data_IF_299583806436
#
_entry.id   IF_299583806436
#
_cell.length_a   1.000
_cell.length_b   1.000
_cell.length_c   1.000
_cell.angle_alpha   90.00
_cell.angle_beta   90.00
_cell.angle_gamma   90.00
#
_symmetry.space_group_name_H-M   'P 1'
#
loop_
_entity.id
_entity.type
_entity.pdbx_description
1 polymer ?
#
# COMPACT_ATOMS: atom_id res chain seq x y z
N UNK A 1 -34.53 16.93 11.16
CA UNK A 1 -34.20 16.68 10.01
C UNK A 1 -32.49 16.02 9.62
N UNK A 2 -31.87 15.51 8.51
CA UNK A 2 -30.82 15.09 8.85
C UNK A 2 -30.08 15.96 7.58
N UNK A 3 -29.09 16.56 7.48
CA UNK A 3 -28.15 17.17 6.63
C UNK A 3 -28.09 16.91 5.55
N UNK A 4 -28.48 16.73 4.32
CA UNK A 4 -28.32 15.87 3.23
C UNK A 4 -27.05 16.73 2.22
N UNK A 5 -25.81 16.56 3.07
CA UNK A 5 -24.52 17.20 2.23
C UNK A 5 -23.86 15.51 1.84
N UNK A 6 -24.56 14.73 1.25
CA UNK A 6 -23.38 13.40 0.88
C UNK A 6 -22.38 14.52 -0.22
N UNK A 7 -21.27 14.85 0.23
CA UNK A 7 -20.28 15.20 -0.56
C UNK A 7 -19.80 14.42 -1.38
N UNK A 8 -19.79 14.78 -2.78
CA UNK A 8 -19.42 13.54 -3.66
C UNK A 8 -17.38 13.46 -3.30
N UNK A 9 -17.56 11.54 -3.24
CA UNK A 9 -16.29 11.30 -3.20
C UNK A 9 -14.99 12.00 -4.19
N UNK A 10 -14.37 12.64 -3.72
CA UNK A 10 -13.08 13.36 -4.60
C UNK A 10 -12.25 12.06 -5.12
N UNK A 11 -11.78 11.79 -5.59
CA UNK A 11 -10.24 11.37 -6.50
C UNK A 11 -9.35 11.60 -5.81
N UNK A 12 -8.39 10.81 -5.15
CA UNK A 12 -7.01 11.42 -4.55
C UNK A 12 -5.81 10.62 -5.04
N UNK A 13 -4.71 11.31 -6.29
CA UNK A 13 -3.64 10.74 -6.48
C UNK A 13 -2.63 10.40 -4.80
N UNK A 14 -2.33 10.00 -4.38
CA UNK A 14 -1.37 9.31 -3.66
C UNK A 14 0.14 9.35 -3.98
N UNK A 15 0.91 9.93 -3.59
CA UNK A 15 2.69 9.60 -3.58
C UNK A 15 2.24 8.33 -2.90
N UNK A 16 2.99 7.57 -3.80
CA UNK A 16 4.18 5.90 -3.61
C UNK A 16 5.32 5.95 -3.53
N UNK A 17 6.01 5.37 -2.99
CA UNK A 17 7.15 4.57 -3.68
C UNK A 17 6.82 3.96 -5.09
N UNK A 18 7.71 4.29 -6.00
CA UNK A 18 7.85 3.73 -7.10
C UNK A 18 9.30 2.97 -7.55
N UNK A 19 8.89 1.96 -8.53
CA UNK A 19 9.98 1.18 -8.67
C UNK A 19 10.34 1.74 -9.67
N UNK A 20 11.47 1.14 -9.93
CA UNK A 20 11.92 1.31 -11.96
C UNK A 20 11.49 1.38 -12.53
N UNK A 21 11.74 2.16 -13.62
CA UNK A 21 10.94 1.65 -15.20
C UNK A 21 11.80 0.47 -15.51
N UNK A 22 10.73 -0.51 -16.08
CA UNK A 22 11.26 -1.44 -16.65
C UNK A 22 11.36 -3.13 -15.50
N UNK A 23 11.38 -2.72 -14.50
CA UNK A 23 11.92 -3.78 -13.21
C UNK A 23 10.13 -4.74 -13.26
N UNK A 24 9.89 -5.78 -13.04
CA UNK A 24 8.89 -6.98 -12.85
C UNK A 24 8.18 -6.98 -11.04
N UNK A 25 8.77 -5.83 -10.60
CA UNK A 25 8.12 -5.99 -9.05
C UNK A 25 7.29 -4.92 -8.59
N UNK A 26 6.47 -4.79 -9.39
CA UNK A 26 4.81 -3.83 -9.20
C UNK A 26 4.03 -4.36 -8.41
N UNK A 27 4.02 -5.89 -8.43
CA UNK A 27 3.11 -7.00 -7.43
C UNK A 27 3.99 -6.34 -5.87
N UNK A 28 4.95 -6.44 -6.12
CA UNK A 28 5.58 -6.31 -4.76
C UNK A 28 5.88 -5.13 -3.92
N UNK A 29 5.63 -4.05 -4.70
CA UNK A 29 5.22 -2.94 -4.46
C UNK A 29 4.17 -2.57 -3.37
N UNK A 30 3.23 -3.06 -4.61
CA UNK A 30 1.74 -2.92 -4.28
C UNK A 30 1.58 -3.62 -2.90
N UNK A 31 1.79 -5.02 -2.84
CA UNK A 31 1.80 -5.85 -1.58
C UNK A 31 2.15 -5.12 -0.36
N UNK A 32 3.34 -4.53 -0.77
CA UNK A 32 4.70 -3.97 0.90
C UNK A 32 3.11 -2.76 1.36
N UNK A 33 2.89 -1.88 0.01
CA UNK A 33 1.87 -0.62 0.45
C UNK A 33 0.81 -1.22 1.28
N UNK A 34 -0.02 -2.35 0.67
CA UNK A 34 -1.20 -2.97 1.44
C UNK A 34 -0.86 -2.96 2.60
N UNK A 35 0.03 -3.76 3.37
CA UNK A 35 0.25 -3.76 4.55
C UNK A 35 1.32 -2.87 5.12
N UNK A 36 1.59 -1.78 4.44
CA UNK A 36 1.43 -0.91 5.42
C UNK A 36 0.35 -0.21 5.88
N UNK A 37 -0.79 0.10 4.89
CA UNK A 37 -2.19 0.95 5.25
C UNK A 37 -2.84 -0.12 6.30
N UNK A 38 -2.60 -1.17 6.10
CA UNK A 38 -3.39 -1.97 7.38
C UNK A 38 -2.51 -2.07 8.50
N UNK A 39 -1.33 -1.72 8.76
CA UNK A 39 -0.75 -1.43 9.86
C UNK A 39 -1.23 -0.56 10.72
N UNK A 40 -1.31 0.32 9.92
CA UNK A 40 -1.62 1.97 10.29
C UNK A 40 -2.70 1.61 11.07
N UNK A 41 -3.54 0.83 10.92
CA UNK A 41 -5.15 1.09 11.75
C UNK A 41 -5.99 2.29 11.73
N UNK A 42 -5.81 2.93 10.68
CA UNK A 42 -6.38 4.13 10.63
C UNK A 42 -7.40 4.39 9.21
N UNK A 43 -8.78 4.78 9.62
CA UNK A 43 -9.93 5.05 8.51
C UNK A 43 -10.63 6.29 8.20
N UNK A 44 -9.46 7.25 9.29
CA UNK A 44 -10.14 8.33 8.61
C UNK A 44 -9.38 9.35 8.21
N UNK A 45 -7.91 8.99 8.02
CA UNK A 45 -6.81 9.51 7.48
C UNK A 45 -6.12 9.45 6.07
N UNK A 46 -6.50 9.01 5.01
CA UNK A 46 -5.98 8.46 3.95
C UNK A 46 -4.94 9.63 3.41
N UNK A 47 -4.76 10.73 3.66
CA UNK A 47 -3.46 11.80 3.17
C UNK A 47 -2.64 11.56 4.30
N UNK A 48 -2.46 11.09 5.28
CA UNK A 48 -1.51 10.67 6.01
C UNK A 48 -0.35 9.50 5.66
N UNK A 49 -1.41 8.52 5.27
CA UNK A 49 -1.20 7.17 4.78
C UNK A 49 -0.49 7.43 3.71
N UNK A 50 -0.59 8.05 2.61
CA UNK A 50 0.32 7.91 1.35
C UNK A 50 0.55 9.21 0.97
N UNK A 51 1.42 9.66 1.79
CA UNK A 51 2.58 10.58 1.99
C UNK A 51 4.08 10.12 1.85
N UNK A 52 4.36 9.38 1.50
CA UNK A 52 5.50 8.56 1.26
C UNK A 52 6.38 8.49 -0.06
N UNK A 53 7.41 9.21 0.21
CA UNK A 53 8.84 9.50 -0.68
C UNK A 53 9.79 8.60 -1.29
N UNK A 54 10.25 8.02 0.17
CA UNK A 54 11.33 6.93 0.08
C UNK A 54 10.98 5.94 -0.23
N UNK A 55 12.20 5.26 -0.85
CA UNK A 55 12.14 4.31 -2.01
C UNK A 55 11.75 3.06 -1.12
N UNK A 56 11.21 2.08 -1.64
CA UNK A 56 11.51 0.77 -0.76
C UNK A 56 13.24 -0.09 -0.92
N UNK A 57 13.84 -0.12 0.07
CA UNK A 57 14.49 -1.28 0.43
C UNK A 57 14.86 -2.36 -0.23
N UNK A 58 15.94 -3.12 -1.03
CA UNK A 58 15.60 -4.28 -1.65
C UNK A 58 15.38 -5.41 -0.52
N UNK A 59 15.32 -5.03 0.99
CA UNK A 59 15.34 -5.74 1.95
C UNK A 59 13.80 -5.87 2.35
N UNK A 60 12.79 -4.63 2.20
CA UNK A 60 11.78 -4.83 1.88
C UNK A 60 11.01 -5.52 1.21
N UNK A 61 11.29 -5.24 -0.01
CA UNK A 61 11.21 -6.37 -1.47
C UNK A 61 10.81 -7.82 -0.84
N UNK A 62 12.20 -7.93 -0.31
CA UNK A 62 12.82 -9.40 -0.13
C UNK A 62 11.50 -9.97 1.11
N UNK A 63 11.50 -9.25 2.00
CA UNK A 63 10.36 -9.37 3.37
C UNK A 63 9.06 -10.36 2.97
N UNK A 64 8.67 -8.83 2.31
CA UNK A 64 7.33 -8.90 0.94
C UNK A 64 7.25 -10.52 0.14
N UNK A 65 8.37 -10.51 -0.23
CA UNK A 65 8.53 -11.58 -1.14
C UNK A 65 8.55 -13.26 -0.60
N UNK A 66 9.14 -13.07 0.80
CA UNK A 66 9.20 -14.35 2.14
C UNK A 66 8.00 -14.70 2.57
N UNK A 67 6.94 -13.45 3.40
CA UNK A 67 6.08 -13.77 3.66
C UNK A 67 5.33 -13.93 2.72
N UNK A 68 5.16 -13.65 1.66
CA UNK A 68 4.19 -14.20 0.73
C UNK A 68 4.26 -15.92 0.16
N UNK A 69 5.53 -16.12 -0.16
CA UNK A 69 5.85 -16.94 -0.50
C UNK A 69 5.63 -18.63 0.73
N UNK A 70 5.79 -17.79 2.13
CA UNK A 70 5.30 -18.76 3.16
C UNK A 70 3.72 -18.68 3.36
N UNK A 71 3.28 -17.66 3.23
CA UNK A 71 1.91 -17.84 2.86
C UNK A 71 1.04 -18.65 1.80
N UNK A 72 1.62 -19.17 0.66
CA UNK A 72 1.30 -20.20 -0.15
C UNK A 72 1.76 -21.42 0.12
N UNK A 73 3.25 -21.74 0.90
CA UNK A 73 3.77 -22.92 1.38
C UNK A 73 2.94 -23.45 2.13
N UNK A 74 2.51 -22.75 4.02
CA UNK A 74 1.89 -23.28 5.04
C UNK A 74 0.47 -23.96 4.46
N UNK A 75 0.06 -23.21 3.27
CA UNK A 75 -1.71 -23.79 2.87
C UNK A 75 -1.78 -25.11 2.26
N UNK A 76 -0.68 -26.13 2.49
CA UNK A 76 -0.66 -27.67 1.77
C UNK A 76 -0.70 -28.65 3.09
#
# INVERSE_FOLDING_TARGET
>A
MRPNTLTKPKWFYPKCCQQDVGDAECGLFVMRRMLEIIKLDTVNSFEKVFDMEEPYSSDDIDDVRRRWAKSFLEVV
#
